data_IF_260303461909
#
_entry.id   IF_260303461909
#
_cell.length_a   1.000
_cell.length_b   1.000
_cell.length_c   1.000
_cell.angle_alpha   90.00
_cell.angle_beta   90.00
_cell.angle_gamma   90.00
#
_symmetry.space_group_name_H-M   'P 1'
#
loop_
_entity.id
_entity.type
_entity.pdbx_description
1 polymer ?
2 non-polymer ?
3 non-polymer ?
4 non-polymer ?
5 non-polymer ?
6 non-polymer ?
7 water ?
#
# COMPACT_ATOMS: atom_id res chain seq x y z
N UNK A 1 -5.18 -18.49 16.73
CA UNK A 1 -4.55 -17.44 15.87
C UNK A 1 -3.34 -16.83 16.54
N UNK A 2 -2.35 -17.68 16.84
CA UNK A 2 -1.12 -17.22 17.45
C UNK A 2 -0.33 -16.38 16.46
N UNK A 3 0.30 -15.30 16.96
CA UNK A 3 1.13 -14.50 16.07
C UNK A 3 2.54 -15.04 16.06
N UNK A 4 3.23 -14.99 14.91
CA UNK A 4 4.66 -15.29 14.92
C UNK A 4 5.40 -14.38 15.88
N UNK A 5 6.31 -14.95 16.66
CA UNK A 5 7.16 -14.21 17.59
C UNK A 5 8.57 -14.12 17.01
N UNK A 6 9.04 -12.90 16.80
CA UNK A 6 10.38 -12.63 16.30
C UNK A 6 11.22 -12.03 17.41
N UNK A 7 12.42 -12.58 17.62
CA UNK A 7 13.37 -12.07 18.59
C UNK A 7 14.56 -11.50 17.82
N UNK A 8 14.75 -10.18 17.91
CA UNK A 8 15.84 -9.51 17.24
C UNK A 8 16.97 -9.24 18.23
N UNK A 9 18.20 -9.38 17.76
CA UNK A 9 19.39 -8.93 18.49
C UNK A 9 20.04 -7.82 17.68
N UNK A 10 20.29 -6.68 18.34
CA UNK A 10 21.07 -5.59 17.77
C UNK A 10 22.18 -5.29 18.76
N UNK A 11 23.41 -5.55 18.35
CA UNK A 11 24.54 -5.35 19.24
C UNK A 11 24.52 -3.93 19.80
N UNK A 12 24.78 -3.75 21.10
CA UNK A 12 24.75 -2.39 21.67
C UNK A 12 25.51 -1.34 20.89
N UNK A 13 26.65 -1.67 20.30
CA UNK A 13 27.40 -0.69 19.51
C UNK A 13 26.64 -0.31 18.25
N UNK A 14 25.99 -1.28 17.62
CA UNK A 14 25.18 -1.00 16.43
C UNK A 14 23.90 -0.28 16.80
N UNK A 15 23.35 -0.55 17.98
CA UNK A 15 22.14 0.12 18.43
C UNK A 15 22.42 1.60 18.72
N UNK A 16 23.56 1.92 19.32
CA UNK A 16 23.94 3.31 19.51
C UNK A 16 23.99 4.02 18.17
N UNK A 17 24.59 3.39 17.16
CA UNK A 17 24.64 3.99 15.83
C UNK A 17 23.25 4.19 15.25
N UNK A 18 22.38 3.19 15.41
CA UNK A 18 21.03 3.29 14.88
C UNK A 18 20.27 4.45 15.54
N UNK A 19 20.45 4.63 16.85
CA UNK A 19 19.71 5.66 17.58
C UNK A 19 20.33 7.04 17.47
N UNK A 20 21.55 7.15 16.93
CA UNK A 20 22.25 8.44 16.93
C UNK A 20 21.57 9.44 16.00
N UNK A 21 21.12 8.99 14.83
CA UNK A 21 20.46 9.85 13.85
C UNK A 21 19.30 9.03 13.29
N UNK A 22 18.12 9.20 13.88
CA UNK A 22 16.98 8.35 13.51
C UNK A 22 16.59 8.56 12.06
N UNK A 23 17.01 9.67 11.44
CA UNK A 23 16.63 9.99 10.07
C UNK A 23 17.52 9.32 9.03
N UNK A 24 18.60 8.68 9.45
CA UNK A 24 19.48 8.01 8.51
C UNK A 24 18.80 6.81 7.87
N UNK A 25 19.17 6.55 6.62
CA UNK A 25 18.77 5.33 5.91
C UNK A 25 19.91 4.32 5.81
N UNK A 26 20.97 4.50 6.59
CA UNK A 26 22.08 3.56 6.61
C UNK A 26 21.76 2.42 7.58
N UNK A 27 21.65 1.17 7.12
CA UNK A 27 21.31 0.07 8.04
C UNK A 27 22.48 -0.31 8.94
N UNK A 28 22.16 -1.11 9.95
CA UNK A 28 23.17 -1.72 10.82
C UNK A 28 22.95 -3.23 10.82
N UNK A 29 23.97 -4.00 11.13
CA UNK A 29 23.78 -5.45 11.24
C UNK A 29 22.92 -5.81 12.45
N UNK A 30 22.23 -6.94 12.33
CA UNK A 30 21.41 -7.46 13.42
C UNK A 30 21.18 -8.94 13.18
N UNK A 31 20.51 -9.59 14.12
CA UNK A 31 20.15 -11.00 14.00
C UNK A 31 18.67 -11.17 14.32
N UNK A 32 18.02 -12.09 13.61
CA UNK A 32 16.65 -12.47 13.87
C UNK A 32 16.61 -13.94 14.24
N UNK A 33 15.92 -14.25 15.33
CA UNK A 33 15.62 -15.63 15.70
C UNK A 33 14.11 -15.83 15.57
N UNK A 34 13.72 -16.87 14.82
CA UNK A 34 12.32 -17.24 14.67
C UNK A 34 12.25 -18.74 14.90
N UNK A 35 11.61 -19.13 15.98
CA UNK A 35 11.65 -20.53 16.38
C UNK A 35 13.09 -20.93 16.64
N UNK A 36 13.52 -21.99 15.96
CA UNK A 36 14.87 -22.52 16.13
C UNK A 36 15.86 -22.06 15.07
N UNK A 37 15.45 -21.16 14.17
CA UNK A 37 16.32 -20.72 13.08
C UNK A 37 16.77 -19.29 13.30
N UNK A 38 18.01 -19.02 12.95
CA UNK A 38 18.65 -17.72 13.13
C UNK A 38 19.03 -17.16 11.77
N UNK A 39 18.90 -15.84 11.64
CA UNK A 39 19.13 -15.14 10.38
C UNK A 39 20.00 -13.93 10.65
N UNK A 40 21.09 -13.80 9.90
CA UNK A 40 21.85 -12.56 9.88
C UNK A 40 21.13 -11.59 8.96
N UNK A 41 20.89 -10.37 9.45
CA UNK A 41 20.12 -9.38 8.72
C UNK A 41 20.82 -8.03 8.81
N UNK A 42 20.32 -7.09 8.01
CA UNK A 42 20.58 -5.68 8.22
C UNK A 42 19.24 -5.02 8.50
N UNK A 43 19.25 -4.02 9.39
CA UNK A 43 18.02 -3.40 9.86
C UNK A 43 18.22 -1.89 9.88
N UNK A 44 17.12 -1.18 9.60
CA UNK A 44 17.14 0.28 9.52
C UNK A 44 15.73 0.77 9.85
N UNK A 45 15.64 1.99 10.38
CA UNK A 45 14.32 2.57 10.55
C UNK A 45 13.72 2.87 9.17
N UNK A 46 12.39 2.83 9.10
CA UNK A 46 11.67 3.11 7.87
C UNK A 46 10.64 4.20 8.07
N UNK A 47 10.24 4.81 6.96
CA UNK A 47 9.20 5.82 6.98
C UNK A 47 9.76 7.20 7.26
N UNK A 48 8.82 8.10 7.59
CA UNK A 48 9.16 9.47 7.94
C UNK A 48 8.67 9.79 9.34
N UNK A 49 7.45 10.30 9.48
CA UNK A 49 6.99 10.72 10.80
C UNK A 49 6.91 9.54 11.77
N UNK A 50 6.74 8.32 11.25
CA UNK A 50 6.68 7.15 12.11
C UNK A 50 7.99 6.87 12.83
N UNK A 51 9.08 7.52 12.43
CA UNK A 51 10.32 7.39 13.18
C UNK A 51 10.27 8.15 14.50
N UNK A 52 9.30 9.07 14.67
CA UNK A 52 9.23 9.89 15.86
C UNK A 52 8.65 9.13 17.05
N UNK A 53 8.02 8.00 16.80
CA UNK A 53 7.43 7.20 17.88
C UNK A 53 8.50 6.36 18.56
N UNK A 54 8.31 6.11 19.86
CA UNK A 54 9.22 5.19 20.54
C UNK A 54 9.08 3.78 19.98
N UNK A 55 7.87 3.40 19.56
CA UNK A 55 7.63 2.15 18.85
C UNK A 55 8.01 2.38 17.40
N UNK A 56 9.28 2.15 17.09
CA UNK A 56 9.84 2.43 15.78
C UNK A 56 9.36 1.39 14.76
N UNK A 57 9.41 1.78 13.49
CA UNK A 57 9.14 0.88 12.38
C UNK A 57 10.45 0.57 11.67
N UNK A 58 10.56 -0.64 11.10
CA UNK A 58 11.83 -1.14 10.61
C UNK A 58 11.70 -1.71 9.21
N UNK A 59 12.77 -1.58 8.45
CA UNK A 59 12.97 -2.28 7.19
C UNK A 59 14.03 -3.35 7.44
N UNK A 60 13.67 -4.61 7.22
CA UNK A 60 14.52 -5.77 7.54
C UNK A 60 14.99 -6.38 6.23
N UNK A 61 16.30 -6.51 6.07
CA UNK A 61 16.91 -7.06 4.86
C UNK A 61 17.70 -8.30 5.23
N UNK A 62 17.34 -9.43 4.64
CA UNK A 62 17.99 -10.70 4.96
C UNK A 62 19.33 -10.83 4.26
N UNK A 63 20.34 -11.22 5.02
CA UNK A 63 21.72 -11.29 4.53
C UNK A 63 22.17 -12.74 4.39
N UNK A 64 22.21 -13.48 5.49
CA UNK A 64 22.50 -14.91 5.45
C UNK A 64 21.65 -15.63 6.49
N UNK A 65 20.74 -16.53 6.06
CA UNK A 65 20.36 -16.89 4.69
C UNK A 65 19.86 -15.69 3.88
N UNK A 66 19.90 -15.81 2.55
CA UNK A 66 19.49 -14.72 1.69
C UNK A 66 17.98 -14.52 1.67
N UNK A 67 17.21 -15.54 2.05
CA UNK A 67 15.76 -15.49 1.92
C UNK A 67 15.09 -15.96 3.20
N UNK A 68 13.94 -15.36 3.48
CA UNK A 68 13.07 -15.75 4.58
C UNK A 68 11.66 -15.84 4.04
N UNK A 69 11.09 -17.05 4.07
CA UNK A 69 9.72 -17.29 3.63
C UNK A 69 9.45 -16.65 2.26
N UNK A 70 10.38 -16.89 1.34
CA UNK A 70 10.24 -16.49 -0.04
C UNK A 70 10.67 -15.07 -0.36
N UNK A 71 11.23 -14.33 0.61
CA UNK A 71 11.52 -12.92 0.44
C UNK A 71 12.95 -12.61 0.85
N UNK A 72 13.50 -11.55 0.26
CA UNK A 72 14.82 -11.07 0.66
C UNK A 72 14.76 -9.94 1.68
N UNK A 73 13.57 -9.42 1.96
CA UNK A 73 13.39 -8.29 2.87
C UNK A 73 11.91 -8.18 3.19
N UNK A 74 11.60 -7.53 4.30
CA UNK A 74 10.21 -7.15 4.58
C UNK A 74 10.21 -5.88 5.40
N UNK A 75 9.01 -5.34 5.60
CA UNK A 75 8.81 -4.13 6.37
C UNK A 75 8.02 -4.45 7.63
N UNK A 76 8.45 -3.87 8.75
CA UNK A 76 7.79 -4.05 10.04
C UNK A 76 7.25 -2.70 10.49
N UNK A 77 5.96 -2.48 10.30
CA UNK A 77 5.33 -1.22 10.69
C UNK A 77 4.71 -1.34 12.07
N UNK A 78 4.96 -0.33 12.90
CA UNK A 78 4.23 -0.23 14.16
C UNK A 78 2.74 0.00 13.94
N UNK A 79 2.38 0.66 12.84
CA UNK A 79 1.00 1.12 12.60
C UNK A 79 0.48 1.92 13.77
N UNK A 80 1.37 2.65 14.46
CA UNK A 80 1.00 3.31 15.71
C UNK A 80 0.01 4.45 15.50
N UNK A 81 0.01 5.08 14.32
CA UNK A 81 -0.96 6.14 14.03
C UNK A 81 -2.39 5.61 13.96
N UNK A 82 -2.54 4.30 13.71
CA UNK A 82 -3.85 3.69 13.52
C UNK A 82 -4.28 3.07 14.85
N UNK A 83 -5.28 3.63 15.53
CA UNK A 83 -5.69 3.06 16.83
C UNK A 83 -6.15 1.61 16.77
N UNK A 84 -6.45 1.08 15.58
CA UNK A 84 -6.89 -0.30 15.43
C UNK A 84 -5.77 -1.25 15.06
N UNK A 85 -4.66 -0.74 14.54
CA UNK A 85 -3.55 -1.54 14.04
C UNK A 85 -3.93 -2.46 12.88
N UNK A 86 -5.13 -2.33 12.29
CA UNK A 86 -5.60 -3.24 11.26
C UNK A 86 -5.93 -2.58 9.92
N UNK A 87 -5.97 -1.25 9.82
CA UNK A 87 -6.50 -0.62 8.61
C UNK A 87 -5.63 -0.92 7.39
N UNK A 88 -4.31 -0.88 7.54
CA UNK A 88 -3.45 -1.15 6.40
C UNK A 88 -3.66 -2.57 5.87
N UNK A 89 -3.60 -3.56 6.75
CA UNK A 89 -3.84 -4.94 6.31
C UNK A 89 -5.24 -5.08 5.72
N UNK A 90 -6.26 -4.54 6.41
CA UNK A 90 -7.62 -4.63 5.93
C UNK A 90 -7.73 -4.08 4.51
N UNK A 91 -7.09 -2.94 4.26
CA UNK A 91 -7.14 -2.32 2.95
C UNK A 91 -6.42 -3.15 1.90
N UNK A 92 -5.18 -3.55 2.19
CA UNK A 92 -4.39 -4.23 1.17
C UNK A 92 -5.01 -5.58 0.82
N UNK A 93 -5.54 -6.29 1.81
CA UNK A 93 -6.25 -7.53 1.53
C UNK A 93 -7.52 -7.26 0.71
N UNK A 94 -8.20 -6.15 1.00
CA UNK A 94 -9.38 -5.78 0.23
C UNK A 94 -9.04 -5.56 -1.24
N UNK A 95 -7.94 -4.85 -1.53
CA UNK A 95 -7.49 -4.69 -2.92
C UNK A 95 -7.29 -6.05 -3.57
N UNK A 96 -6.64 -6.98 -2.86
CA UNK A 96 -6.48 -8.32 -3.43
C UNK A 96 -7.82 -8.94 -3.74
N UNK A 97 -8.78 -8.81 -2.83
CA UNK A 97 -10.07 -9.46 -3.01
C UNK A 97 -10.89 -8.87 -4.15
N UNK A 98 -10.63 -7.61 -4.53
CA UNK A 98 -11.34 -7.00 -5.65
C UNK A 98 -10.56 -7.12 -6.95
N UNK A 99 -9.46 -7.87 -6.94
CA UNK A 99 -8.77 -8.23 -8.16
C UNK A 99 -7.56 -7.39 -8.51
N UNK A 100 -6.94 -6.73 -7.53
CA UNK A 100 -5.75 -5.90 -7.74
C UNK A 100 -4.58 -6.58 -7.04
N UNK A 101 -3.41 -6.56 -7.70
CA UNK A 101 -2.20 -7.06 -7.05
C UNK A 101 -1.92 -6.23 -5.82
N UNK A 102 -1.52 -6.89 -4.73
CA UNK A 102 -1.44 -6.19 -3.46
C UNK A 102 -0.44 -6.90 -2.54
N UNK A 103 0.29 -6.18 -1.70
CA UNK A 103 1.21 -6.83 -0.75
C UNK A 103 0.45 -7.65 0.28
N UNK A 104 0.99 -8.83 0.60
CA UNK A 104 0.51 -9.59 1.73
C UNK A 104 1.03 -8.97 3.03
N UNK A 105 0.38 -9.31 4.13
CA UNK A 105 0.80 -8.79 5.42
C UNK A 105 0.30 -9.72 6.51
N UNK A 106 0.94 -9.63 7.67
CA UNK A 106 0.53 -10.41 8.82
C UNK A 106 1.03 -9.74 10.08
N UNK A 107 0.24 -9.83 11.13
CA UNK A 107 0.65 -9.31 12.43
C UNK A 107 1.65 -10.25 13.08
N UNK A 108 2.65 -9.65 13.74
CA UNK A 108 3.71 -10.39 14.40
C UNK A 108 3.97 -9.70 15.74
N UNK A 109 4.68 -10.40 16.62
CA UNK A 109 5.00 -9.91 17.96
C UNK A 109 6.51 -9.92 18.08
N UNK A 110 7.11 -8.76 18.35
CA UNK A 110 8.56 -8.66 18.25
C UNK A 110 9.18 -8.26 19.58
N UNK A 111 10.40 -8.73 19.78
CA UNK A 111 11.27 -8.32 20.87
C UNK A 111 12.58 -7.87 20.25
N UNK A 112 13.24 -6.93 20.91
CA UNK A 112 14.58 -6.50 20.54
C UNK A 112 15.44 -6.57 21.79
N UNK A 113 16.53 -7.33 21.71
CA UNK A 113 17.45 -7.48 22.83
C UNK A 113 16.73 -7.93 24.11
N UNK A 114 15.75 -8.81 23.95
CA UNK A 114 15.02 -9.37 25.07
C UNK A 114 13.88 -8.51 25.56
N UNK A 115 13.67 -7.34 24.99
CA UNK A 115 12.65 -6.40 25.45
C UNK A 115 11.52 -6.36 24.43
N UNK A 116 10.29 -6.63 24.89
CA UNK A 116 9.13 -6.65 24.01
C UNK A 116 8.91 -5.27 23.43
N UNK A 117 8.74 -5.22 22.11
CA UNK A 117 8.36 -4.01 21.41
C UNK A 117 6.89 -4.01 21.00
N UNK A 118 6.26 -5.18 20.95
CA UNK A 118 4.82 -5.26 20.79
C UNK A 118 4.38 -5.79 19.44
N UNK A 119 3.13 -5.47 19.09
CA UNK A 119 2.50 -5.96 17.88
C UNK A 119 2.90 -5.08 16.70
N UNK A 120 3.35 -5.72 15.63
CA UNK A 120 3.73 -5.05 14.40
C UNK A 120 3.00 -5.68 13.24
N UNK A 121 2.88 -4.92 12.15
CA UNK A 121 2.41 -5.48 10.88
C UNK A 121 3.62 -5.74 10.00
N UNK A 122 3.85 -7.00 9.65
CA UNK A 122 4.86 -7.38 8.69
C UNK A 122 4.26 -7.25 7.30
N UNK A 123 4.91 -6.46 6.45
CA UNK A 123 4.42 -6.15 5.11
C UNK A 123 5.38 -6.68 4.07
N UNK A 124 4.82 -7.28 3.03
CA UNK A 124 5.62 -7.82 1.93
C UNK A 124 6.31 -6.70 1.17
N UNK A 125 7.55 -6.97 0.77
CA UNK A 125 8.27 -6.08 -0.14
C UNK A 125 7.79 -6.33 -1.56
N UNK A 126 7.31 -5.28 -2.23
CA UNK A 126 6.89 -5.39 -3.62
C UNK A 126 8.13 -5.30 -4.49
N UNK A 127 8.70 -6.45 -4.84
CA UNK A 127 9.97 -6.51 -5.56
C UNK A 127 9.94 -7.73 -6.48
N UNK A 128 11.12 -8.16 -6.92
CA UNK A 128 11.20 -9.30 -7.82
C UNK A 128 10.62 -10.57 -7.20
N UNK A 129 10.71 -10.71 -5.88
CA UNK A 129 10.17 -11.90 -5.23
C UNK A 129 8.65 -11.85 -5.13
N UNK A 130 8.09 -10.66 -4.89
CA UNK A 130 6.65 -10.46 -4.99
C UNK A 130 6.12 -11.03 -6.31
N UNK A 131 6.84 -10.77 -7.40
CA UNK A 131 6.42 -11.26 -8.71
C UNK A 131 6.64 -12.77 -8.81
N UNK A 132 7.83 -13.24 -8.48
CA UNK A 132 8.15 -14.65 -8.64
C UNK A 132 7.23 -15.53 -7.82
N UNK A 133 6.85 -15.07 -6.61
CA UNK A 133 6.01 -15.90 -5.75
C UNK A 133 4.57 -15.98 -6.24
N UNK A 134 4.14 -15.05 -7.09
CA UNK A 134 2.83 -15.09 -7.70
C UNK A 134 2.86 -15.71 -9.09
N UNK A 135 4.03 -16.14 -9.55
CA UNK A 135 4.14 -16.65 -10.91
C UNK A 135 3.96 -15.59 -11.96
N UNK A 136 4.33 -14.35 -11.67
CA UNK A 136 4.13 -13.27 -12.62
C UNK A 136 5.38 -13.06 -13.45
N UNK A 137 5.24 -12.51 -14.65
CA UNK A 137 6.42 -12.30 -15.51
C UNK A 137 7.38 -11.29 -14.93
N UNK A 138 8.63 -11.41 -15.38
CA UNK A 138 9.63 -10.41 -15.07
C UNK A 138 9.22 -9.07 -15.65
N UNK A 139 9.81 -8.01 -15.11
CA UNK A 139 9.48 -6.66 -15.55
C UNK A 139 10.11 -5.64 -14.64
N UNK A 140 9.40 -4.53 -14.45
CA UNK A 140 9.91 -3.44 -13.64
C UNK A 140 8.89 -3.04 -12.58
N UNK A 141 9.41 -2.67 -11.42
CA UNK A 141 8.61 -2.17 -10.31
C UNK A 141 9.14 -0.80 -9.93
N UNK A 142 8.23 0.17 -9.85
CA UNK A 142 8.57 1.55 -9.54
C UNK A 142 7.70 2.01 -8.38
N UNK A 143 8.30 2.67 -7.39
CA UNK A 143 7.60 3.16 -6.21
C UNK A 143 7.31 4.65 -6.36
N UNK A 144 6.07 5.06 -6.13
CA UNK A 144 5.73 6.48 -6.14
C UNK A 144 6.32 7.15 -4.90
N UNK A 145 7.23 8.10 -5.10
CA UNK A 145 7.92 8.71 -3.97
C UNK A 145 7.70 10.21 -3.82
N UNK A 146 7.25 10.94 -4.85
CA UNK A 146 7.05 12.39 -4.70
C UNK A 146 5.92 12.83 -5.62
N UNK A 147 5.64 14.14 -5.60
CA UNK A 147 4.48 14.71 -6.27
C UNK A 147 4.50 14.55 -7.78
N UNK A 148 5.64 14.20 -8.38
CA UNK A 148 5.70 13.97 -9.81
C UNK A 148 5.12 12.62 -10.22
N UNK A 149 4.82 11.74 -9.29
CA UNK A 149 4.16 10.47 -9.61
C UNK A 149 2.65 10.66 -9.77
N UNK A 150 2.28 11.59 -10.65
CA UNK A 150 0.91 12.07 -10.72
C UNK A 150 0.20 11.69 -12.02
N UNK A 151 0.82 10.91 -12.90
CA UNK A 151 0.25 10.45 -14.16
C UNK A 151 0.04 11.58 -15.16
N UNK A 152 0.62 12.76 -14.93
CA UNK A 152 0.46 13.94 -15.77
C UNK A 152 1.78 14.23 -16.49
N UNK A 153 1.72 15.10 -17.51
CA UNK A 153 2.96 15.63 -18.06
C UNK A 153 3.56 16.72 -17.20
N UNK A 154 2.82 17.26 -16.24
CA UNK A 154 3.17 18.52 -15.61
C UNK A 154 3.78 18.30 -14.24
N UNK A 155 4.81 19.10 -13.94
CA UNK A 155 5.39 19.19 -12.60
C UNK A 155 4.68 20.33 -11.87
N UNK A 156 4.10 20.02 -10.72
CA UNK A 156 3.43 21.03 -9.92
C UNK A 156 4.41 22.10 -9.44
N UNK A 157 5.60 21.68 -9.00
CA UNK A 157 6.56 22.63 -8.46
C UNK A 157 7.10 23.55 -9.56
N UNK A 158 7.51 22.99 -10.70
CA UNK A 158 8.07 23.80 -11.77
C UNK A 158 7.02 24.60 -12.52
N UNK A 159 5.73 24.30 -12.33
CA UNK A 159 4.67 24.88 -13.14
C UNK A 159 5.04 24.84 -14.62
N UNK A 160 5.43 23.65 -15.07
CA UNK A 160 5.95 23.43 -16.41
C UNK A 160 5.91 21.93 -16.68
N UNK A 161 6.16 21.57 -17.93
CA UNK A 161 6.29 20.16 -18.28
C UNK A 161 7.46 19.56 -17.52
N UNK A 162 7.29 18.34 -17.02
CA UNK A 162 8.37 17.65 -16.32
C UNK A 162 9.61 17.58 -17.18
N UNK A 163 10.77 17.76 -16.54
CA UNK A 163 12.04 17.59 -17.25
C UNK A 163 12.23 16.15 -17.68
N UNK A 164 11.70 15.19 -16.93
CA UNK A 164 11.75 13.77 -17.26
C UNK A 164 10.40 13.16 -16.94
N UNK A 165 9.79 12.46 -17.89
CA UNK A 165 8.46 11.91 -17.64
C UNK A 165 8.48 10.71 -16.70
N UNK A 166 9.65 10.15 -16.40
CA UNK A 166 9.76 9.10 -15.40
C UNK A 166 10.02 9.67 -14.00
N UNK A 167 9.97 10.98 -13.85
CA UNK A 167 10.17 11.61 -12.55
C UNK A 167 9.09 11.18 -11.57
N UNK A 168 9.48 11.09 -10.30
CA UNK A 168 8.56 10.81 -9.21
C UNK A 168 8.65 9.41 -8.64
N UNK A 169 9.55 8.57 -9.15
CA UNK A 169 9.55 7.15 -8.81
C UNK A 169 10.93 6.67 -8.41
N UNK A 170 10.94 5.76 -7.44
CA UNK A 170 12.11 4.95 -7.15
C UNK A 170 12.07 3.71 -8.02
N UNK A 171 13.19 3.42 -8.70
CA UNK A 171 13.27 2.25 -9.58
C UNK A 171 13.72 1.07 -8.73
N UNK A 172 12.75 0.39 -8.13
CA UNK A 172 13.05 -0.68 -7.17
C UNK A 172 13.61 -1.92 -7.87
N UNK A 173 13.00 -2.32 -8.98
CA UNK A 173 13.42 -3.48 -9.76
C UNK A 173 13.33 -3.05 -11.21
N UNK A 174 14.46 -3.01 -11.92
CA UNK A 174 14.52 -2.33 -13.20
C UNK A 174 15.54 -2.97 -14.12
N UNK A 175 15.48 -2.54 -15.38
CA UNK A 175 16.37 -2.99 -16.43
C UNK A 175 16.62 -1.81 -17.37
N UNK A 176 17.34 -2.06 -18.47
CA UNK A 176 17.75 -0.99 -19.36
C UNK A 176 16.57 -0.27 -20.01
N UNK A 177 15.41 -0.92 -20.10
CA UNK A 177 14.25 -0.33 -20.76
C UNK A 177 13.29 0.36 -19.79
N UNK A 178 13.55 0.28 -18.49
CA UNK A 178 12.55 0.69 -17.51
C UNK A 178 12.22 2.17 -17.61
N UNK A 179 13.23 3.02 -17.81
CA UNK A 179 12.97 4.45 -17.90
C UNK A 179 12.09 4.76 -19.11
N UNK A 180 12.45 4.23 -20.28
CA UNK A 180 11.68 4.57 -21.47
C UNK A 180 10.28 3.95 -21.44
N UNK A 181 10.12 2.79 -20.80
CA UNK A 181 8.79 2.20 -20.69
C UNK A 181 7.88 3.07 -19.84
N UNK A 182 8.39 3.59 -18.73
CA UNK A 182 7.59 4.47 -17.88
C UNK A 182 7.31 5.79 -18.57
N UNK A 183 8.33 6.38 -19.21
CA UNK A 183 8.12 7.63 -19.94
C UNK A 183 7.06 7.47 -21.02
N UNK A 184 7.10 6.36 -21.74
CA UNK A 184 6.13 6.12 -22.81
C UNK A 184 4.72 6.02 -22.27
N UNK A 185 4.55 5.30 -21.16
CA UNK A 185 3.23 5.16 -20.54
C UNK A 185 2.69 6.52 -20.10
N UNK A 186 3.49 7.27 -19.33
CA UNK A 186 3.07 8.60 -18.91
C UNK A 186 2.74 9.47 -20.11
N UNK A 187 3.58 9.43 -21.14
CA UNK A 187 3.33 10.28 -22.29
C UNK A 187 2.01 9.92 -22.97
N UNK A 188 1.81 8.64 -23.27
CA UNK A 188 0.62 8.23 -24.03
C UNK A 188 -0.65 8.44 -23.20
N UNK A 189 -0.58 8.21 -21.88
CA UNK A 189 -1.73 8.46 -21.04
C UNK A 189 -2.22 9.89 -21.18
N UNK A 190 -1.31 10.83 -21.42
CA UNK A 190 -1.66 12.24 -21.54
C UNK A 190 -1.82 12.70 -22.99
N UNK A 191 -1.13 12.08 -23.93
CA UNK A 191 -1.11 12.57 -25.30
C UNK A 191 -2.16 11.93 -26.20
N UNK A 192 -2.71 10.77 -25.83
CA UNK A 192 -3.74 10.17 -26.65
C UNK A 192 -5.02 11.00 -26.58
N UNK A 193 -5.62 11.23 -27.75
CA UNK A 193 -6.85 12.00 -27.81
C UNK A 193 -8.01 11.19 -27.26
N UNK A 194 -9.10 11.89 -26.97
CA UNK A 194 -10.33 11.23 -26.55
C UNK A 194 -10.79 10.22 -27.60
N UNK A 195 -10.68 10.59 -28.89
CA UNK A 195 -11.15 9.71 -29.95
C UNK A 195 -10.27 8.48 -30.12
N UNK A 196 -9.01 8.54 -29.70
CA UNK A 196 -8.10 7.39 -29.81
C UNK A 196 -8.01 6.57 -28.52
N UNK A 197 -8.55 7.08 -27.41
CA UNK A 197 -8.21 6.52 -26.11
C UNK A 197 -8.68 5.07 -25.98
N UNK A 198 -9.93 4.79 -26.33
CA UNK A 198 -10.48 3.45 -26.15
C UNK A 198 -9.67 2.42 -26.93
N UNK A 199 -9.20 2.78 -28.12
CA UNK A 199 -8.47 1.83 -28.95
C UNK A 199 -7.03 1.65 -28.52
N UNK A 200 -6.41 2.67 -27.90
CA UNK A 200 -4.96 2.68 -27.77
C UNK A 200 -4.44 2.65 -26.33
N UNK A 201 -5.19 3.13 -25.33
CA UNK A 201 -4.61 3.18 -23.99
C UNK A 201 -4.26 1.79 -23.50
N UNK A 202 -5.05 0.79 -23.88
CA UNK A 202 -4.82 -0.60 -23.52
C UNK A 202 -3.57 -1.24 -24.11
N UNK A 203 -2.85 -0.52 -24.98
CA UNK A 203 -1.53 -0.96 -25.41
C UNK A 203 -0.47 -0.71 -24.34
N UNK A 204 -0.77 0.15 -23.37
CA UNK A 204 0.19 0.58 -22.36
C UNK A 204 -0.27 0.30 -20.95
N UNK A 205 -1.57 0.26 -20.72
CA UNK A 205 -2.15 0.16 -19.39
C UNK A 205 -3.15 -1.01 -19.36
N UNK A 206 -3.11 -1.78 -18.27
CA UNK A 206 -4.16 -2.77 -18.03
C UNK A 206 -5.36 -2.02 -17.45
N UNK A 207 -6.33 -1.71 -18.30
CA UNK A 207 -7.40 -0.79 -17.92
C UNK A 207 -8.25 -1.36 -16.80
N UNK A 208 -8.62 -2.64 -16.89
CA UNK A 208 -9.50 -3.20 -15.86
C UNK A 208 -8.81 -3.18 -14.50
N UNK A 209 -7.52 -3.50 -14.46
CA UNK A 209 -6.80 -3.48 -13.20
C UNK A 209 -6.63 -2.05 -12.67
N UNK A 210 -6.44 -1.08 -13.57
CA UNK A 210 -6.38 0.31 -13.14
C UNK A 210 -7.72 0.75 -12.54
N UNK A 211 -8.82 0.42 -13.21
CA UNK A 211 -10.12 0.84 -12.68
C UNK A 211 -10.45 0.12 -11.38
N UNK A 212 -9.99 -1.11 -11.22
CA UNK A 212 -10.21 -1.80 -9.95
C UNK A 212 -9.37 -1.18 -8.84
N UNK A 213 -8.12 -0.79 -9.14
CA UNK A 213 -7.34 -0.04 -8.17
C UNK A 213 -8.04 1.26 -7.81
N UNK A 214 -8.53 1.99 -8.81
CA UNK A 214 -9.25 3.23 -8.54
C UNK A 214 -10.44 3.00 -7.63
N UNK A 215 -11.23 1.97 -7.91
CA UNK A 215 -12.33 1.60 -7.02
C UNK A 215 -11.84 1.37 -5.60
N UNK A 216 -10.72 0.66 -5.47
CA UNK A 216 -10.18 0.40 -4.15
C UNK A 216 -9.83 1.67 -3.39
N UNK A 217 -9.26 2.66 -4.08
CA UNK A 217 -9.00 3.94 -3.43
C UNK A 217 -10.30 4.56 -2.94
N UNK A 218 -11.35 4.45 -3.77
CA UNK A 218 -12.65 5.07 -3.46
C UNK A 218 -13.31 4.38 -2.28
N UNK A 219 -13.20 3.05 -2.19
CA UNK A 219 -13.88 2.31 -1.14
C UNK A 219 -13.18 2.48 0.21
N UNK A 220 -11.84 2.41 0.21
CA UNK A 220 -11.09 2.58 1.46
C UNK A 220 -10.94 4.04 1.85
N UNK A 221 -11.03 4.94 0.87
CA UNK A 221 -10.87 6.39 1.05
C UNK A 221 -9.49 6.77 1.55
N UNK A 222 -8.47 6.39 0.78
CA UNK A 222 -7.13 6.93 0.97
C UNK A 222 -7.07 8.24 0.20
N UNK A 223 -7.19 9.36 0.93
CA UNK A 223 -7.31 10.66 0.29
C UNK A 223 -6.07 11.02 -0.50
N UNK A 224 -4.92 10.44 -0.16
CA UNK A 224 -3.66 10.67 -0.86
C UNK A 224 -3.23 9.42 -1.62
N UNK A 225 -4.18 8.64 -2.11
CA UNK A 225 -3.87 7.44 -2.86
C UNK A 225 -3.84 7.57 -4.36
N UNK A 226 -4.19 8.74 -4.91
CA UNK A 226 -4.25 8.87 -6.36
C UNK A 226 -2.94 9.28 -6.99
N UNK A 227 -2.07 9.97 -6.26
CA UNK A 227 -0.75 10.36 -6.76
C UNK A 227 0.35 9.95 -5.80
N UNK A 228 0.01 9.12 -4.81
CA UNK A 228 0.96 8.59 -3.84
C UNK A 228 0.43 7.27 -3.34
N UNK A 229 1.25 6.59 -2.53
CA UNK A 229 0.83 5.34 -1.88
C UNK A 229 0.56 4.25 -2.91
N UNK A 230 1.48 4.09 -3.85
CA UNK A 230 1.34 3.01 -4.82
C UNK A 230 2.70 2.70 -5.44
N UNK A 231 2.74 1.54 -6.07
CA UNK A 231 3.83 1.14 -6.94
C UNK A 231 3.24 0.81 -8.31
N UNK A 232 4.07 0.96 -9.34
CA UNK A 232 3.74 0.53 -10.68
C UNK A 232 4.49 -0.74 -11.03
N UNK A 233 3.83 -1.64 -11.75
CA UNK A 233 4.45 -2.85 -12.28
C UNK A 233 4.26 -2.85 -13.78
N UNK A 234 5.37 -2.91 -14.52
CA UNK A 234 5.32 -3.12 -15.96
C UNK A 234 5.62 -4.59 -16.22
N UNK A 235 4.60 -5.32 -16.68
CA UNK A 235 4.70 -6.73 -17.03
C UNK A 235 5.36 -6.83 -18.41
N UNK A 236 6.53 -7.47 -18.47
CA UNK A 236 7.27 -7.51 -19.73
C UNK A 236 6.68 -8.48 -20.74
N UNK A 237 5.80 -9.38 -20.32
CA UNK A 237 5.16 -10.28 -21.28
C UNK A 237 4.00 -9.58 -21.99
N UNK A 238 3.15 -8.89 -21.23
CA UNK A 238 2.02 -8.17 -21.82
C UNK A 238 2.38 -6.75 -22.22
N UNK A 239 3.50 -6.22 -21.73
CA UNK A 239 3.92 -4.85 -21.99
C UNK A 239 3.00 -3.82 -21.33
N UNK A 240 2.24 -4.21 -20.31
CA UNK A 240 1.25 -3.34 -19.69
C UNK A 240 1.63 -2.95 -18.27
N UNK A 241 1.26 -1.74 -17.90
CA UNK A 241 1.37 -1.24 -16.54
C UNK A 241 0.12 -1.55 -15.73
N UNK A 242 0.32 -1.81 -14.43
CA UNK A 242 -0.77 -1.84 -13.47
C UNK A 242 -0.27 -1.23 -12.17
N UNK A 243 -1.21 -0.99 -11.24
CA UNK A 243 -0.96 -0.21 -10.04
C UNK A 243 -1.16 -1.10 -8.82
N UNK A 244 -0.25 -1.00 -7.86
CA UNK A 244 -0.24 -1.82 -6.66
C UNK A 244 -0.28 -0.90 -5.45
N UNK A 245 -1.23 -1.06 -4.52
CA UNK A 245 -1.31 -0.14 -3.38
C UNK A 245 -0.21 -0.35 -2.35
N UNK A 246 0.07 0.71 -1.60
CA UNK A 246 1.02 0.68 -0.50
C UNK A 246 0.62 1.76 0.51
N UNK A 247 0.80 1.48 1.81
CA UNK A 247 0.61 2.47 2.87
C UNK A 247 -0.84 2.95 2.94
N UNK A 248 -1.70 2.04 3.37
CA UNK A 248 -3.15 2.25 3.37
C UNK A 248 -3.74 2.28 4.79
N UNK A 249 -3.01 2.89 5.74
CA UNK A 249 -3.56 3.00 7.09
C UNK A 249 -4.56 4.14 7.25
N UNK A 250 -4.51 5.18 6.41
CA UNK A 250 -5.40 6.33 6.56
C UNK A 250 -6.70 6.09 5.78
N UNK A 251 -7.45 5.12 6.28
CA UNK A 251 -8.56 4.54 5.54
C UNK A 251 -9.65 4.15 6.54
N UNK A 252 -10.75 3.63 6.02
CA UNK A 252 -11.84 3.11 6.85
C UNK A 252 -12.20 4.05 8.00
N UNK A 253 -12.39 5.33 7.65
CA UNK A 253 -12.97 6.27 8.57
C UNK A 253 -12.01 7.18 9.31
N UNK A 254 -10.70 7.08 9.08
CA UNK A 254 -9.74 7.99 9.70
C UNK A 254 -8.79 8.54 8.64
N UNK A 255 -8.29 9.76 8.89
CA UNK A 255 -7.41 10.43 7.95
C UNK A 255 -5.94 10.23 8.36
N UNK A 256 -5.04 10.88 7.60
CA UNK A 256 -3.60 10.71 7.83
C UNK A 256 -3.15 11.26 9.18
N UNK A 257 -3.89 12.20 9.75
CA UNK A 257 -3.58 12.69 11.09
C UNK A 257 -4.21 11.83 12.17
N UNK A 258 -4.86 10.72 11.81
CA UNK A 258 -5.48 9.83 12.77
C UNK A 258 -6.84 10.26 13.23
N UNK A 259 -7.41 11.27 12.62
CA UNK A 259 -8.66 11.84 13.10
C UNK A 259 -9.85 11.14 12.44
N UNK A 260 -10.96 10.96 13.16
CA UNK A 260 -12.17 10.48 12.50
C UNK A 260 -12.59 11.44 11.42
N UNK A 261 -13.11 10.89 10.31
CA UNK A 261 -13.69 11.74 9.28
C UNK A 261 -15.02 12.29 9.76
N UNK A 262 -15.22 13.59 9.54
CA UNK A 262 -16.51 14.20 9.84
C UNK A 262 -17.43 14.04 8.63
N UNK A 263 -17.46 15.05 7.76
CA UNK A 263 -18.20 14.99 6.51
C UNK A 263 -17.27 14.93 5.30
N UNK A 264 -16.00 14.60 5.52
CA UNK A 264 -15.06 14.50 4.41
C UNK A 264 -15.33 13.23 3.60
N UNK A 265 -15.11 13.34 2.29
CA UNK A 265 -15.40 12.23 1.39
C UNK A 265 -14.60 12.41 0.11
N UNK A 266 -14.51 11.32 -0.64
CA UNK A 266 -13.88 11.33 -1.96
C UNK A 266 -14.97 11.04 -2.99
N UNK A 267 -15.07 11.90 -3.99
CA UNK A 267 -16.01 11.67 -5.09
C UNK A 267 -15.71 10.34 -5.76
N UNK A 268 -16.75 9.73 -6.34
CA UNK A 268 -16.56 8.38 -6.88
C UNK A 268 -15.66 8.36 -8.11
N UNK A 269 -15.47 9.50 -8.77
CA UNK A 269 -14.57 9.55 -9.92
C UNK A 269 -13.10 9.57 -9.52
N UNK A 270 -12.77 9.78 -8.25
CA UNK A 270 -11.38 9.82 -7.86
C UNK A 270 -10.67 11.00 -8.52
N UNK A 271 -9.33 10.89 -8.55
CA UNK A 271 -8.47 11.99 -8.95
C UNK A 271 -7.30 11.46 -9.79
N UNK A 272 -6.51 12.43 -10.29
CA UNK A 272 -5.38 12.28 -11.19
C UNK A 272 -5.83 12.30 -12.66
N UNK A 273 -4.91 12.68 -13.55
CA UNK A 273 -5.29 12.94 -14.94
C UNK A 273 -5.70 11.67 -15.67
N UNK A 274 -5.03 10.56 -15.41
CA UNK A 274 -5.36 9.30 -16.08
C UNK A 274 -6.79 8.88 -15.74
N UNK A 275 -7.15 8.96 -14.46
CA UNK A 275 -8.53 8.66 -14.07
C UNK A 275 -9.50 9.53 -14.87
N UNK A 276 -9.20 10.82 -14.98
CA UNK A 276 -10.10 11.72 -15.70
C UNK A 276 -10.21 11.35 -17.17
N UNK A 277 -9.08 11.04 -17.82
CA UNK A 277 -9.13 10.71 -19.24
C UNK A 277 -9.92 9.43 -19.47
N UNK A 278 -9.70 8.41 -18.64
CA UNK A 278 -10.44 7.16 -18.79
C UNK A 278 -11.95 7.39 -18.61
N UNK A 279 -12.33 8.17 -17.60
CA UNK A 279 -13.75 8.37 -17.31
C UNK A 279 -14.40 9.39 -18.24
N UNK A 280 -13.71 9.82 -19.28
CA UNK A 280 -14.35 10.53 -20.39
C UNK A 280 -14.73 9.61 -21.54
N UNK A 281 -14.47 8.31 -21.41
CA UNK A 281 -14.75 7.32 -22.46
C UNK A 281 -15.98 6.54 -22.03
N UNK A 282 -17.08 6.58 -22.79
CA UNK A 282 -18.29 5.86 -22.35
C UNK A 282 -18.07 4.41 -21.94
N UNK A 283 -17.29 3.63 -22.70
CA UNK A 283 -17.17 2.22 -22.36
C UNK A 283 -16.43 2.04 -21.04
N UNK A 284 -15.43 2.89 -20.78
CA UNK A 284 -14.68 2.79 -19.53
C UNK A 284 -15.48 3.31 -18.35
N UNK A 285 -16.31 4.34 -18.56
CA UNK A 285 -17.21 4.79 -17.50
C UNK A 285 -18.16 3.67 -17.09
N UNK A 286 -18.74 2.97 -18.07
CA UNK A 286 -19.65 1.87 -17.77
C UNK A 286 -18.91 0.71 -17.10
N UNK A 287 -17.68 0.44 -17.57
CA UNK A 287 -16.86 -0.59 -16.95
C UNK A 287 -16.60 -0.26 -15.49
N UNK A 288 -16.22 0.99 -15.21
CA UNK A 288 -15.96 1.41 -13.84
C UNK A 288 -17.23 1.32 -12.99
N UNK A 289 -18.35 1.81 -13.52
CA UNK A 289 -19.60 1.70 -12.78
C UNK A 289 -19.91 0.24 -12.45
N UNK A 290 -19.65 -0.66 -13.40
CA UNK A 290 -19.93 -2.08 -13.17
C UNK A 290 -19.01 -2.65 -12.11
N UNK A 291 -17.74 -2.19 -12.09
CA UNK A 291 -16.82 -2.58 -11.04
C UNK A 291 -17.35 -2.15 -9.67
N UNK A 292 -17.80 -0.89 -9.56
CA UNK A 292 -18.31 -0.41 -8.29
C UNK A 292 -19.54 -1.19 -7.85
N UNK A 293 -20.47 -1.46 -8.79
CA UNK A 293 -21.66 -2.24 -8.44
C UNK A 293 -21.28 -3.66 -8.00
N UNK A 294 -20.33 -4.28 -8.70
CA UNK A 294 -19.91 -5.63 -8.33
C UNK A 294 -19.32 -5.66 -6.93
N UNK A 295 -18.45 -4.70 -6.61
CA UNK A 295 -17.81 -4.68 -5.30
C UNK A 295 -18.84 -4.37 -4.22
N UNK A 296 -19.80 -3.49 -4.51
CA UNK A 296 -20.85 -3.19 -3.55
C UNK A 296 -21.69 -4.44 -3.27
N UNK A 297 -21.81 -5.33 -4.25
CA UNK A 297 -22.61 -6.53 -4.07
C UNK A 297 -21.84 -7.65 -3.38
N UNK A 298 -20.52 -7.69 -3.52
CA UNK A 298 -19.71 -8.80 -3.03
C UNK A 298 -18.85 -8.43 -1.83
N UNK A 299 -17.89 -7.52 -2.00
CA UNK A 299 -16.84 -7.30 -1.01
C UNK A 299 -17.13 -6.16 -0.03
N UNK A 300 -17.66 -5.03 -0.50
CA UNK A 300 -17.82 -3.86 0.36
C UNK A 300 -19.17 -3.91 1.05
N UNK A 301 -19.31 -4.90 1.92
CA UNK A 301 -20.51 -5.09 2.71
C UNK A 301 -20.10 -5.37 4.16
N UNK A 302 -21.02 -5.07 5.08
CA UNK A 302 -20.79 -5.36 6.49
C UNK A 302 -20.62 -6.86 6.69
N UNK A 303 -21.48 -7.67 6.06
CA UNK A 303 -21.42 -9.10 6.26
C UNK A 303 -20.08 -9.69 5.81
N UNK A 304 -19.51 -9.13 4.74
CA UNK A 304 -18.24 -9.64 4.24
C UNK A 304 -17.04 -9.09 5.01
N UNK A 305 -17.05 -7.80 5.32
CA UNK A 305 -15.85 -7.16 5.87
C UNK A 305 -15.75 -7.31 7.39
N UNK A 306 -16.86 -7.25 8.10
CA UNK A 306 -16.76 -7.16 9.55
C UNK A 306 -16.23 -8.44 10.20
N UNK A 307 -16.50 -9.63 9.66
CA UNK A 307 -15.84 -10.81 10.23
C UNK A 307 -14.32 -10.77 10.11
N UNK A 308 -13.80 -10.10 9.08
CA UNK A 308 -12.36 -9.94 8.95
C UNK A 308 -11.83 -8.96 10.00
N UNK A 309 -12.52 -7.83 10.16
CA UNK A 309 -12.19 -6.90 11.23
C UNK A 309 -12.16 -7.63 12.56
N UNK A 310 -13.22 -8.37 12.86
CA UNK A 310 -13.32 -9.04 14.16
C UNK A 310 -12.24 -10.09 14.34
N UNK A 311 -11.92 -10.83 13.27
CA UNK A 311 -10.89 -11.85 13.38
C UNK A 311 -9.51 -11.23 13.60
N UNK A 312 -9.18 -10.17 12.86
CA UNK A 312 -7.90 -9.52 13.06
C UNK A 312 -7.78 -8.97 14.47
N UNK A 313 -8.82 -8.29 14.96
CA UNK A 313 -8.75 -7.72 16.29
C UNK A 313 -8.62 -8.80 17.36
N UNK A 314 -9.36 -9.90 17.21
CA UNK A 314 -9.28 -10.98 18.19
C UNK A 314 -7.90 -11.62 18.20
N UNK A 315 -7.25 -11.70 17.04
CA UNK A 315 -5.93 -12.32 16.98
C UNK A 315 -4.88 -11.50 17.70
N UNK A 316 -4.96 -10.16 17.61
CA UNK A 316 -3.92 -9.33 18.18
C UNK A 316 -4.22 -8.85 19.60
N UNK A 317 -5.48 -8.87 20.04
CA UNK A 317 -5.84 -8.26 21.32
C UNK A 317 -5.02 -8.78 22.49
N UNK A 318 -4.84 -10.09 22.67
CA UNK A 318 -4.06 -10.56 23.83
C UNK A 318 -2.61 -10.11 23.79
N UNK A 319 -2.07 -9.91 22.60
CA UNK A 319 -0.71 -9.41 22.46
C UNK A 319 -0.63 -7.91 22.72
N UNK A 320 -1.69 -7.16 22.39
CA UNK A 320 -1.70 -5.74 22.71
C UNK A 320 -1.63 -5.50 24.21
N UNK A 321 -2.22 -6.39 25.01
CA UNK A 321 -2.11 -6.32 26.46
C UNK A 321 -0.70 -6.59 26.95
N UNK A 322 0.17 -7.13 26.09
CA UNK A 322 1.57 -7.37 26.41
C UNK A 322 2.49 -6.39 25.70
N UNK A 323 1.91 -5.40 25.04
CA UNK A 323 2.65 -4.43 24.24
C UNK A 323 2.85 -3.18 25.07
N UNK A 324 4.09 -2.78 25.38
CA UNK A 324 4.29 -1.68 26.34
C UNK A 324 3.81 -0.33 25.84
N UNK A 325 3.54 -0.20 24.56
CA UNK A 325 3.07 1.04 23.97
C UNK A 325 1.56 1.06 23.84
N UNK A 326 0.90 -0.10 23.97
CA UNK A 326 -0.51 -0.28 23.70
C UNK A 326 -1.29 -0.77 24.91
N UNK A 327 -0.61 -1.36 25.89
CA UNK A 327 -1.22 -1.95 27.08
C UNK A 327 -2.35 -1.09 27.64
N UNK A 328 -2.25 0.22 27.47
CA UNK A 328 -3.19 1.14 28.12
C UNK A 328 -4.49 1.29 27.34
N UNK A 329 -4.41 1.42 26.01
CA UNK A 329 -5.55 1.86 25.21
C UNK A 329 -6.23 0.73 24.46
N UNK A 330 -6.51 -0.35 25.19
CA UNK A 330 -7.34 -1.41 24.65
C UNK A 330 -8.78 -0.94 24.44
N UNK A 331 -9.26 0.00 25.26
CA UNK A 331 -10.65 0.43 25.12
C UNK A 331 -10.88 1.19 23.82
N UNK A 332 -9.99 2.11 23.47
CA UNK A 332 -10.09 2.78 22.17
C UNK A 332 -9.95 1.76 21.05
N UNK A 333 -8.99 0.85 21.17
CA UNK A 333 -8.84 -0.21 20.18
C UNK A 333 -10.13 -0.99 20.01
N UNK A 334 -10.81 -1.32 21.12
CA UNK A 334 -12.02 -2.11 21.05
C UNK A 334 -13.14 -1.39 20.32
N UNK A 335 -13.16 -0.06 20.37
CA UNK A 335 -14.20 0.72 19.75
C UNK A 335 -13.99 0.93 18.26
N UNK A 336 -12.83 0.52 17.72
CA UNK A 336 -12.55 0.78 16.31
C UNK A 336 -13.41 -0.08 15.39
N UNK A 337 -13.76 -1.30 15.79
CA UNK A 337 -14.60 -2.13 14.93
C UNK A 337 -15.93 -1.45 14.64
N UNK A 338 -16.58 -0.88 15.67
CA UNK A 338 -17.84 -0.19 15.44
C UNK A 338 -17.67 1.01 14.53
N UNK A 339 -16.54 1.74 14.68
CA UNK A 339 -16.27 2.87 13.81
C UNK A 339 -16.14 2.43 12.36
N UNK A 340 -15.44 1.33 12.13
CA UNK A 340 -15.26 0.81 10.77
C UNK A 340 -16.59 0.35 10.21
N UNK A 341 -17.40 -0.32 11.03
CA UNK A 341 -18.71 -0.77 10.57
C UNK A 341 -19.58 0.41 10.18
N UNK A 342 -19.61 1.47 11.01
CA UNK A 342 -20.39 2.65 10.67
C UNK A 342 -19.87 3.29 9.39
N UNK A 343 -18.55 3.32 9.22
CA UNK A 343 -17.98 3.87 7.99
C UNK A 343 -18.48 3.12 6.76
N UNK A 344 -18.48 1.79 6.82
CA UNK A 344 -18.91 0.99 5.67
C UNK A 344 -20.33 1.37 5.28
N UNK A 345 -21.21 1.47 6.27
CA UNK A 345 -22.60 1.81 5.99
C UNK A 345 -22.73 3.19 5.37
N UNK A 346 -22.00 4.18 5.90
CA UNK A 346 -22.08 5.53 5.37
C UNK A 346 -21.48 5.60 3.96
N UNK A 347 -20.35 4.95 3.76
CA UNK A 347 -19.67 5.02 2.47
C UNK A 347 -20.48 4.30 1.40
N UNK A 348 -21.04 3.13 1.73
CA UNK A 348 -21.90 2.43 0.79
C UNK A 348 -23.01 3.34 0.29
N UNK A 349 -23.65 4.08 1.21
CA UNK A 349 -24.76 4.93 0.80
C UNK A 349 -24.28 6.03 -0.15
N UNK A 350 -23.17 6.68 0.19
CA UNK A 350 -22.67 7.74 -0.67
C UNK A 350 -22.40 7.21 -2.08
N UNK A 351 -21.70 6.09 -2.18
CA UNK A 351 -21.32 5.57 -3.49
C UNK A 351 -22.57 5.19 -4.29
N UNK A 352 -23.49 4.47 -3.66
CA UNK A 352 -24.74 4.11 -4.33
C UNK A 352 -25.50 5.35 -4.79
N UNK A 353 -25.54 6.39 -3.96
CA UNK A 353 -26.25 7.61 -4.28
C UNK A 353 -25.63 8.40 -5.44
N UNK A 354 -24.38 8.12 -5.81
CA UNK A 354 -23.71 8.88 -6.85
C UNK A 354 -23.32 8.05 -8.07
N UNK A 355 -23.67 6.77 -8.11
CA UNK A 355 -23.37 5.96 -9.28
C UNK A 355 -23.93 6.56 -10.56
N UNK A 356 -25.09 7.22 -10.47
CA UNK A 356 -25.70 7.80 -11.66
C UNK A 356 -24.79 8.80 -12.35
N UNK A 357 -23.82 9.37 -11.63
CA UNK A 357 -22.90 10.32 -12.25
C UNK A 357 -22.03 9.69 -13.32
N UNK A 358 -21.93 8.36 -13.33
CA UNK A 358 -21.12 7.64 -14.31
C UNK A 358 -21.91 7.25 -15.55
N UNK A 359 -23.21 7.55 -15.59
CA UNK A 359 -24.03 7.20 -16.74
C UNK A 359 -23.66 8.04 -17.96
X LIG B 1 5.80 4.84 3.65
X LIG B 1 5.41 6.18 4.22
X LIG B 1 5.23 4.55 2.28
X LIG B 1 5.68 3.69 4.62
X LIG B 1 7.37 5.02 3.44
X LIG B 1 7.91 5.48 2.21
X LIG B 1 8.91 4.47 1.70
X LIG B 1 8.22 3.25 1.41
X LIG B 1 9.64 4.84 0.40
X LIG B 1 10.99 5.23 0.72
X LIG B 1 9.66 3.52 -0.41
X LIG B 1 10.94 3.08 -0.78
X LIG B 1 9.02 2.51 0.53
X LIG B 1 8.21 1.50 -0.10
X LIG B 1 8.35 0.19 0.22
X LIG B 1 7.50 -0.57 -0.49
X LIG B 1 6.80 0.27 -1.29
X LIG B 1 5.73 0.11 -2.29
X LIG B 1 5.26 -1.11 -2.57
X LIG B 1 5.25 1.22 -2.90
X LIG B 1 5.74 2.45 -2.63
X LIG B 1 6.71 2.66 -1.72
X LIG B 1 7.26 1.63 -1.03
X LIG B 1 8.40 6.44 2.35
X LIG B 1 7.11 5.60 1.47
X LIG B 1 9.66 4.30 2.49
X LIG B 1 9.11 5.63 -0.14
X LIG B 1 11.45 5.45 -0.10
X LIG B 1 9.03 3.64 -1.30
X LIG B 1 11.37 3.74 -1.34
X LIG B 1 9.83 2.03 1.10
X LIG B 1 9.05 -0.19 0.95
X LIG B 1 5.63 -1.92 -2.09
X LIG B 1 4.52 -1.23 -3.26
X LIG B 1 5.32 3.29 -3.15
X LIG C 1 -14.60 14.01 -17.55
X LIG D 1 1.28 7.42 4.93
X LIG E 1 4.83 3.43 6.27
X LIG F 1 4.63 -1.58 -22.22
X LIG G 1 20.03 -10.01 1.21
X LIG H 1 5.94 7.71 2.21
X LIG I 1 -5.23 6.48 10.99
X LIG I 1 -5.40 5.09 10.70
X LIG I 1 -3.83 6.93 10.59
X LIG I 1 -3.71 6.91 9.18
X LIG I 1 -5.40 6.65 12.06
X LIG I 1 -5.98 7.06 10.44
X LIG I 1 -6.30 4.82 10.95
X LIG I 1 -3.10 6.25 11.05
X LIG I 1 -3.65 7.94 10.98
X LIG I 1 -2.81 7.19 8.93
X LIG J 1 -2.91 6.77 18.31
X LIG J 1 -3.05 5.78 19.33
X LIG J 1 -1.57 7.48 18.46
X LIG J 1 -1.44 7.96 19.80
X LIG J 1 -3.72 7.50 18.38
X LIG J 1 -2.97 6.30 17.32
X LIG J 1 -3.89 5.34 19.23
X LIG J 1 -1.51 8.32 17.77
X LIG J 1 -0.76 6.79 18.23
X LIG J 1 -0.58 8.41 19.90
X LIG K 1 -11.90 -7.91 20.25
X LIG K 1 -10.96 -8.80 19.64
X LIG K 1 -11.38 -6.49 20.14
X LIG K 1 -12.16 -5.67 21.01
X LIG K 1 -12.03 -8.17 21.31
X LIG K 1 -12.87 -8.00 19.76
X LIG K 1 -11.28 -9.71 19.72
X LIG K 1 -11.48 -6.13 19.11
X LIG K 1 -10.33 -6.45 20.42
X LIG K 1 -11.84 -4.75 20.95
X LIG L 1 -2.15 2.57 18.66
X LIG L 1 -2.46 3.74 17.93
X LIG L 1 -2.49 1.32 17.84
X LIG L 1 -1.49 1.17 16.83
X LIG L 1 -2.71 2.55 19.59
X LIG L 1 -1.09 2.57 18.91
X LIG L 1 -2.25 4.52 18.46
X LIG L 1 -3.47 1.43 17.38
X LIG L 1 -2.49 0.44 18.49
X LIG L 1 -1.69 0.38 16.30
X LIG M 1 10.61 16.35 -12.91
X LIG M 1 11.54 16.05 -13.95
X LIG M 1 10.67 17.83 -12.55
X LIG M 1 10.37 18.63 -13.70
X LIG M 1 10.83 15.75 -12.02
X LIG M 1 9.59 16.10 -13.23
X LIG M 1 11.49 15.11 -14.17
X LIG M 1 11.67 18.08 -12.19
X LIG M 1 9.96 18.05 -11.75
X LIG M 1 10.40 19.57 -13.46
X LIG N 1 3.43 -11.35 5.17
X LIG N 1 3.76 -12.72 4.92
X LIG N 1 4.23 -10.46 4.23
X LIG N 1 5.61 -10.51 4.56
X LIG N 1 3.66 -11.11 6.20
X LIG N 1 2.36 -11.21 5.00
X LIG N 1 3.26 -13.29 5.52
X LIG N 1 3.86 -9.43 4.31
X LIG N 1 4.08 -10.79 3.20
X LIG N 1 6.10 -9.94 3.97
X LIG O 1 4.51 -10.62 28.05
X LIG O 1 5.01 -11.00 26.76
X LIG O 1 5.26 -9.43 28.64
X LIG O 1 4.76 -8.22 28.05
X LIG O 1 4.58 -11.47 28.73
X LIG O 1 3.45 -10.37 27.95
X LIG O 1 4.51 -11.76 26.44
X LIG O 1 6.33 -9.52 28.44
X LIG O 1 5.12 -9.40 29.72
X LIG O 1 5.23 -7.45 28.43
X LIG P 1 -15.86 7.40 10.34
X LIG P 1 -15.61 8.72 10.84
X LIG P 1 -17.05 7.39 9.39
X LIG P 1 -16.83 8.34 8.34
X LIG P 1 -16.05 6.73 11.18
X LIG P 1 -14.98 7.03 9.82
X LIG P 1 -14.85 8.70 11.44
X LIG P 1 -17.96 7.65 9.94
X LIG P 1 -17.18 6.40 8.97
X LIG P 1 -17.59 8.34 7.73
X LIG Q 1 -25.45 1.30 3.98
X LIG Q 1 -26.00 2.62 3.92
X LIG Q 1 -26.08 0.40 2.93
X LIG Q 1 -25.61 -0.94 3.13
X LIG Q 1 -25.62 0.88 4.98
X LIG Q 1 -24.37 1.35 3.82
X LIG Q 1 -25.59 3.17 4.59
X LIG Q 1 -25.81 0.75 1.94
X LIG Q 1 -27.16 0.43 3.02
X LIG Q 1 -26.00 -1.52 2.47
X LIG R 1 24.14 -9.26 10.10
X LIG R 1 25.28 -9.02 9.28
X LIG R 1 24.49 -10.23 11.23
X LIG R 1 25.04 -9.51 12.33
X LIG R 1 23.32 -9.67 9.51
X LIG R 1 23.79 -8.32 10.54
X LIG R 1 25.03 -8.40 8.57
X LIG R 1 25.21 -10.97 10.86
X LIG R 1 23.58 -10.77 11.54
X LIG R 1 25.25 -10.14 13.05
X LIG S 1 15.37 -0.86 22.00
X LIG S 1 16.22 -0.12 22.52
X LIG S 1 15.49 -2.11 22.11
X LIG S 1 14.19 -0.28 21.24
X LIG S 1 14.43 1.21 21.02
X LIG S 1 13.20 1.89 20.46
X LIG S 1 12.98 1.89 19.24
X LIG S 1 12.40 2.47 21.23
X LIG S 1 13.28 -0.42 21.83
X LIG S 1 14.07 -0.78 20.29
X LIG S 1 15.26 1.34 20.33
X LIG S 1 14.71 1.68 21.96
#
# INVERSE_FOLDING_TARGET
SMLPSYDFFIHPMNLVELKKDIWSDSPVPAKLTYGKKKYDIDIVYRGAHIREFEKKSYHVMFYKPKKFQGAKEFHLNSEFMDPSLIRNKLSLDFFHDIGVLSPKSQHVFIKINGQIQGVYLQLESVDENFLKNRGLPSGSIYYAIDDDANFSLMSERDKDVKTELFAGYEFKYSNENSEEQLSEFVFQANALSREAYEKEIGKFLHVDKYLRWLAGVIFTQNFDGFVHNYALYHNDETNLFEVIPWDYDATWGRDVQGRPLNHEYIRIQGYNTLSARLLDIPIFRKQYRSILEEILAEQFTVSFMMPKVESLCESIRPYLLQDPYMKEKLETFDQEADMIEEYINKRRKYIQDHLHELD
AMP P O1P O2P O3P O5' C5' C4' O4' C3' O3' C2' O2' C1' N9 C8 N7 C5 C6 N6 N1 C2 N3 C4 H5'1 H5'2 H4' H3' HO3' H2' HO2' H1' H8 HN61 HN62 H2
MG MG
MG MG
MG MG
MG MG
MG MG
NA NA
EDO C1 O1 C2 O2 H11 H12 HO1 H21 H22 HO2
EDO C1 O1 C2 O2 H11 H12 HO1 H21 H22 HO2
EDO C1 O1 C2 O2 H11 H12 HO1 H21 H22 HO2
EDO C1 O1 C2 O2 H11 H12 HO1 H21 H22 HO2
EDO C1 O1 C2 O2 H11 H12 HO1 H21 H22 HO2
EDO C1 O1 C2 O2 H11 H12 HO1 H21 H22 HO2
EDO C1 O1 C2 O2 H11 H12 HO1 H21 H22 HO2
EDO C1 O1 C2 O2 H11 H12 HO1 H21 H22 HO2
EDO C1 O1 C2 O2 H11 H12 HO1 H21 H22 HO2
EDO C1 O1 C2 O2 H11 H12 HO1 H21 H22 HO2
SIN C1 O1 O2 C2 C3 C4 O3 O4 H21 H22 H31 H32
#
